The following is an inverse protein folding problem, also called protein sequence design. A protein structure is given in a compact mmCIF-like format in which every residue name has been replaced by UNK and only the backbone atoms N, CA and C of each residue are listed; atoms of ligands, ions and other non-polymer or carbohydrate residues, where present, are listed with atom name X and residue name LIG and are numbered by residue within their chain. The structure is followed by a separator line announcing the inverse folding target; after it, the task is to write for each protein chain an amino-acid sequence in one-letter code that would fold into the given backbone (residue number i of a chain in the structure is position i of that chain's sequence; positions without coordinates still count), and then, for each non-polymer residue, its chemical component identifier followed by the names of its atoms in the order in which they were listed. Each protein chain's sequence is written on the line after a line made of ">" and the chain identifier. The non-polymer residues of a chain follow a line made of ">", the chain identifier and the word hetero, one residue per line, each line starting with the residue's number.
data_IF_301948038013
#
_entry.id   IF_301948038013
#
_cell.length_a   1.000
_cell.length_b   1.000
_cell.length_c   1.000
_cell.angle_alpha   90.00
_cell.angle_beta   90.00
_cell.angle_gamma   90.00
#
_symmetry.space_group_name_H-M   'P 1'
#
loop_
_entity.id
_entity.type
_entity.pdbx_description
1 polymer ?
#
# COMPACT_ATOMS: atom_id res chain seq x y z
N UNK A 1 -34.02 -17.54 20.84
CA UNK A 1 -32.87 -17.25 20.54
C UNK A 1 -31.60 -18.80 20.41
N UNK A 2 -31.75 -19.28 21.72
CA UNK A 2 -31.27 -20.73 21.90
C UNK A 2 -31.08 -21.20 21.20
N UNK A 3 -32.43 -22.09 20.30
CA UNK A 3 -32.41 -22.42 19.31
C UNK A 3 -31.43 -22.58 18.09
N UNK A 4 -31.33 -21.50 17.65
CA UNK A 4 -30.63 -21.31 16.46
C UNK A 4 -28.88 -21.25 16.03
N UNK A 5 -28.89 -21.17 17.35
CA UNK A 5 -27.12 -21.40 17.86
C UNK A 5 -27.09 -22.85 17.75
N UNK A 6 -28.07 -23.74 18.56
CA UNK A 6 -27.71 -25.35 18.81
C UNK A 6 -27.67 -25.92 17.26
N UNK A 7 -28.84 -25.27 16.13
CA UNK A 7 -28.85 -25.38 14.42
C UNK A 7 -27.36 -25.80 14.00
N UNK A 8 -26.71 -24.29 14.19
CA UNK A 8 -25.74 -23.91 13.27
C UNK A 8 -24.54 -24.85 13.49
N UNK A 9 -24.35 -24.36 15.21
CA UNK A 9 -22.81 -25.49 16.03
C UNK A 9 -23.20 -27.20 14.97
N UNK A 10 -24.33 -27.69 14.48
CA UNK A 10 -24.82 -29.13 14.29
C UNK A 10 -24.61 -28.61 12.54
N UNK A 11 -24.73 -27.78 12.09
CA UNK A 11 -24.26 -27.58 10.81
C UNK A 11 -22.90 -28.17 10.77
N UNK A 12 -22.48 -27.30 10.97
CA UNK A 12 -20.70 -26.91 10.85
C UNK A 12 -19.97 -28.25 11.54
N UNK A 13 -20.46 -28.42 12.00
CA UNK A 13 -19.83 -30.02 12.68
C UNK A 13 -20.36 -31.16 11.36
N UNK A 14 -21.18 -31.17 10.46
CA UNK A 14 -21.65 -32.09 9.83
C UNK A 14 -20.68 -31.74 8.21
N UNK A 15 -20.29 -30.82 8.31
CA UNK A 15 -19.47 -30.16 6.93
C UNK A 15 -18.18 -30.18 6.80
N UNK A 16 -17.41 -29.91 8.17
CA UNK A 16 -16.29 -30.30 8.42
C UNK A 16 -15.40 -31.04 7.52
N UNK A 17 -16.14 -32.80 7.71
CA UNK A 17 -15.65 -33.51 7.66
C UNK A 17 -15.31 -33.89 6.19
N UNK A 18 -16.62 -33.19 5.35
CA UNK A 18 -16.61 -33.48 4.12
C UNK A 18 -15.74 -32.31 3.19
N UNK A 19 -15.09 -31.42 3.77
CA UNK A 19 -14.20 -30.51 3.42
C UNK A 19 -12.99 -30.90 3.43
N UNK A 20 -12.60 -31.38 4.44
CA UNK A 20 -11.28 -32.28 4.46
C UNK A 20 -11.34 -33.31 3.76
N UNK A 21 -12.39 -33.86 3.50
CA UNK A 21 -11.97 -34.88 2.26
C UNK A 21 -12.30 -34.71 0.91
N UNK A 22 -12.69 -33.55 0.72
CA UNK A 22 -12.41 -32.57 -0.45
C UNK A 22 -11.17 -32.09 -0.55
N UNK A 23 -10.57 -31.58 0.44
CA UNK A 23 -9.16 -30.80 0.01
C UNK A 23 -8.40 -32.23 0.23
N UNK A 24 -8.55 -33.14 0.96
CA UNK A 24 -7.11 -34.16 0.33
C UNK A 24 -7.17 -34.99 -1.06
N UNK A 25 -8.41 -35.37 -1.10
CA UNK A 25 -8.79 -35.39 -2.86
C UNK A 25 -8.46 -34.61 -3.68
N UNK A 26 -8.09 -33.46 -3.27
CA UNK A 26 -7.75 -32.46 -4.28
C UNK A 26 -5.85 -32.22 -4.62
N UNK A 27 -5.20 -32.25 -3.32
CA UNK A 27 -4.26 -32.47 -2.98
C UNK A 27 -3.40 -34.04 -3.11
N UNK A 28 -4.26 -35.21 -2.95
CA UNK A 28 -3.79 -36.56 -3.93
C UNK A 28 -3.94 -36.65 -5.33
N UNK A 29 -4.63 -35.73 -6.31
CA UNK A 29 -4.63 -35.41 -7.83
C UNK A 29 -4.10 -34.48 -8.63
N UNK A 30 -2.89 -34.13 -7.44
CA UNK A 30 -1.92 -32.80 -7.90
C UNK A 30 -2.61 -32.20 -9.06
N UNK A 31 -3.83 -31.52 -7.82
CA UNK A 31 -4.86 -30.30 -9.23
C UNK A 31 -4.22 -28.87 -8.10
N UNK A 32 -3.50 -29.14 -7.58
CA UNK A 32 -2.62 -28.03 -6.83
C UNK A 32 -1.16 -28.27 -6.69
N UNK A 33 -0.72 -28.57 -7.19
CA UNK A 33 0.85 -28.12 -7.71
C UNK A 33 0.78 -26.55 -8.51
N UNK A 34 0.46 -25.81 -7.93
CA UNK A 34 1.10 -24.44 -7.64
C UNK A 34 1.35 -23.79 -6.49
N UNK A 35 2.38 -24.23 -5.68
CA UNK A 35 3.05 -23.09 -4.66
C UNK A 35 2.11 -22.54 -4.12
N UNK A 36 1.98 -22.40 -3.43
CA UNK A 36 0.80 -21.21 -2.95
C UNK A 36 1.02 -20.05 -2.80
N UNK A 37 1.06 -18.83 -3.72
CA UNK A 37 1.35 -17.62 -3.62
C UNK A 37 0.90 -17.37 -1.81
N UNK A 38 1.46 -16.60 -1.15
CA UNK A 38 1.36 -15.99 0.00
C UNK A 38 -0.35 -15.73 0.36
N UNK A 39 -1.23 -16.17 0.95
CA UNK A 39 -2.76 -16.38 1.29
C UNK A 39 -2.81 -14.64 1.33
N UNK A 40 -3.01 -13.82 0.94
CA UNK A 40 -3.73 -12.53 0.85
C UNK A 40 -5.15 -12.81 1.48
N UNK A 41 -5.25 -12.43 2.66
CA UNK A 41 -6.64 -12.40 2.97
C UNK A 41 -7.47 -10.99 2.61
N UNK A 42 -8.47 -11.46 1.53
CA UNK A 42 -9.18 -10.69 0.92
C UNK A 42 -10.39 -10.29 1.54
N UNK A 43 -10.12 -9.22 2.88
CA UNK A 43 -11.07 -8.54 3.56
C UNK A 43 -10.72 -6.86 3.68
N UNK A 44 -11.58 -6.38 3.31
CA UNK A 44 -11.44 -5.00 3.23
C UNK A 44 -10.51 -3.96 2.42
N UNK A 45 -10.66 -2.76 1.57
CA UNK A 45 -9.97 -1.73 0.81
C UNK A 45 -8.66 -1.53 1.50
N UNK A 46 -7.88 -2.54 2.00
CA UNK A 46 -6.07 -1.93 2.70
C UNK A 46 -5.75 -2.63 2.02
N UNK A 47 -5.25 -1.73 0.48
CA UNK A 47 -4.16 -1.94 -0.07
C UNK A 47 -3.12 -2.74 0.21
N UNK A 48 -2.78 -4.33 0.70
CA UNK A 48 -1.83 -4.83 1.23
C UNK A 48 -0.92 -4.35 -0.22
N UNK A 49 0.24 -3.95 -0.09
CA UNK A 49 1.16 -4.02 -1.37
C UNK A 49 1.53 -5.29 -1.54
N UNK A 50 1.16 -5.54 -2.80
CA UNK A 50 1.56 -7.53 -3.01
C UNK A 50 3.35 -7.45 -2.99
N UNK A 51 4.05 -6.53 -2.68
CA UNK A 51 5.00 -6.45 -2.36
C UNK A 51 5.75 -6.52 -0.86
N UNK A 52 4.49 -6.85 0.16
CA UNK A 52 4.71 -7.46 1.75
C UNK A 52 5.05 -8.79 1.56
N UNK A 53 7.10 -8.89 0.99
CA UNK A 53 7.57 -10.25 1.05
C UNK A 53 7.92 -10.45 2.64
N UNK A 54 8.49 -11.79 2.71
CA UNK A 54 8.51 -11.90 4.14
C UNK A 54 10.27 -11.31 4.64
N UNK A 55 10.06 -10.62 3.73
CA UNK A 55 11.38 -9.34 4.20
C UNK A 55 11.15 -8.42 5.64
N UNK A 56 11.83 -8.46 6.58
CA UNK A 56 11.89 -7.57 7.68
C UNK A 56 12.87 -7.78 9.13
N UNK A 57 13.80 -8.80 8.47
CA UNK A 57 14.51 -8.86 9.53
C UNK A 57 15.41 -7.45 9.88
N UNK A 58 16.04 -6.76 9.39
CA UNK A 58 16.66 -5.64 9.17
C UNK A 58 15.88 -4.33 10.24
N UNK A 59 14.33 -4.68 9.72
CA UNK A 59 13.25 -3.61 10.14
C UNK A 59 13.53 -4.48 11.47
N UNK A 60 13.29 -5.10 12.07
CA UNK A 60 12.95 -6.04 13.24
C UNK A 60 14.23 -5.67 14.25
N UNK A 61 15.55 -5.81 13.90
CA UNK A 61 16.82 -5.31 13.87
C UNK A 61 16.71 -4.26 14.78
N UNK A 62 16.58 -3.32 13.24
CA UNK A 62 16.61 -1.42 14.14
C UNK A 62 15.74 -1.23 14.97
N UNK A 63 14.51 -1.75 15.13
CA UNK A 63 13.03 -1.86 16.23
C UNK A 63 13.35 -2.27 17.39
N UNK A 64 14.26 -3.31 17.47
CA UNK A 64 14.77 -4.47 18.69
C UNK A 64 16.33 -3.31 18.97
N UNK A 65 16.79 -2.94 18.75
CA UNK A 65 18.33 -1.89 18.86
C UNK A 65 17.61 -0.70 19.22
N UNK A 66 16.35 -0.24 19.39
CA UNK A 66 15.51 1.03 19.78
C UNK A 66 16.54 1.89 18.88
N UNK A 67 16.84 1.89 17.70
CA UNK A 67 17.84 2.83 16.89
C UNK A 67 16.46 3.88 16.41
N UNK A 68 15.27 3.63 16.31
CA UNK A 68 14.20 4.59 15.65
C UNK A 68 13.40 5.57 17.28
N UNK A 69 13.85 5.06 18.38
CA UNK A 69 13.27 5.16 19.37
C UNK A 69 13.03 6.89 19.73
N UNK A 70 13.85 7.86 19.08
CA UNK A 70 13.62 9.49 19.06
C UNK A 70 13.53 9.82 18.09
N UNK A 71 13.09 9.35 16.65
CA UNK A 71 12.27 9.59 15.91
C UNK A 71 11.98 8.02 14.94
N UNK A 72 10.31 8.53 15.65
CA UNK A 72 9.71 7.12 14.66
C UNK A 72 9.21 7.41 13.69
N UNK A 73 8.58 6.14 13.19
CA UNK A 73 8.31 6.24 11.44
C UNK A 73 7.27 6.73 11.81
N UNK A 74 6.58 7.93 10.73
CA UNK A 74 5.48 8.36 11.00
C UNK A 74 4.61 8.11 9.63
N UNK A 75 3.41 7.54 9.71
CA UNK A 75 2.72 7.37 8.87
C UNK A 75 1.53 8.29 8.57
N UNK A 76 1.33 8.63 7.31
CA UNK A 76 -0.55 9.41 7.04
C UNK A 76 -1.25 8.31 5.93
N UNK A 77 -2.01 7.60 6.60
CA UNK A 77 -2.92 6.41 5.90
C UNK A 77 -4.28 7.12 4.96
N UNK A 78 -4.52 7.50 3.91
CA UNK A 78 -5.54 8.50 3.44
C UNK A 78 -6.49 7.46 2.67
N UNK A 79 -7.89 7.23 3.37
CA UNK A 79 -8.65 6.28 2.86
C UNK A 79 -8.08 4.95 3.93
N UNK A 80 -7.81 4.76 5.27
CA UNK A 80 -7.67 4.34 6.19
C UNK A 80 -9.10 3.23 6.77
N UNK A 81 -10.12 2.74 5.80
CA UNK A 81 -11.18 1.96 6.08
C UNK A 81 -10.87 0.37 6.15
N UNK A 82 -11.25 0.27 7.60
CA UNK A 82 -10.63 -1.17 8.14
C UNK A 82 -9.46 -1.07 9.03
N UNK A 83 -8.80 0.36 8.94
CA UNK A 83 -8.01 0.26 10.03
C UNK A 83 -6.17 -0.02 9.43
N UNK A 84 -5.12 0.97 9.95
CA UNK A 84 -3.63 0.45 9.65
C UNK A 84 -3.21 -0.38 9.19
N UNK A 85 -2.41 -1.31 8.30
CA UNK A 85 -2.27 -2.39 7.79
C UNK A 85 -1.44 -2.91 8.60
N UNK A 86 -1.70 -4.78 9.14
CA UNK A 86 -0.64 -5.25 9.47
C UNK A 86 1.10 -4.75 9.32
N UNK A 87 1.09 -4.44 7.78
CA UNK A 87 2.55 -4.44 6.94
C UNK A 87 3.22 -3.15 7.65
N UNK A 88 2.52 -1.93 8.42
CA UNK A 88 3.30 -1.21 9.38
C UNK A 88 3.85 -1.21 10.62
N UNK A 89 2.66 -2.27 11.19
CA UNK A 89 2.97 -3.08 12.39
C UNK A 89 4.88 -4.00 12.84
N UNK A 90 4.91 -3.58 11.86
CA UNK A 90 6.79 -3.97 12.18
C UNK A 90 7.58 -3.22 12.65
N UNK A 91 7.28 -1.84 12.35
CA UNK A 91 7.94 -0.46 13.29
C UNK A 91 7.64 -0.03 14.31
N UNK A 92 6.61 -0.86 15.27
CA UNK A 92 6.21 -1.14 16.62
C UNK A 92 7.46 -1.38 17.96
N UNK A 93 7.51 -0.56 18.96
CA UNK A 93 6.90 0.09 18.95
C UNK A 93 7.26 1.95 18.43
N UNK A 94 8.22 1.86 17.61
CA UNK A 94 8.84 3.07 17.08
C UNK A 94 8.27 3.66 16.05
N UNK A 95 6.79 3.50 16.18
CA UNK A 95 5.50 4.00 15.18
C UNK A 95 4.52 4.61 15.44
N UNK A 96 3.91 5.43 14.54
CA UNK A 96 3.28 6.77 14.96
C UNK A 96 2.21 6.59 13.32
N UNK A 97 0.85 6.72 13.40
CA UNK A 97 0.59 6.76 12.45
C UNK A 97 -1.10 8.21 12.68
N UNK A 98 -1.69 8.54 11.94
CA UNK A 98 -2.75 9.18 11.65
C UNK A 98 -3.64 8.41 10.02
N UNK A 99 -4.78 7.85 10.50
CA UNK A 99 -5.35 7.31 9.92
C UNK A 99 -6.87 8.33 9.63
N UNK A 100 -6.71 8.58 8.18
CA UNK A 100 -7.87 9.44 7.43
C UNK A 100 -9.26 9.56 6.57
N UNK A 101 -10.40 9.08 7.05
CA UNK A 101 -11.43 8.26 6.41
C UNK A 101 -12.59 9.58 6.78
N UNK A 102 -13.39 9.74 5.37
CA UNK A 102 -14.58 10.81 5.89
C UNK A 102 -15.59 9.44 6.20
N UNK A 103 -15.61 8.82 6.71
CA UNK A 103 -16.68 7.63 7.67
C UNK A 103 -16.45 7.96 9.00
N UNK A 104 -17.27 9.26 9.30
CA UNK A 104 -17.03 9.33 11.03
C UNK A 104 -17.15 7.81 12.66
N UNK A 105 -18.27 7.48 11.55
CA UNK A 105 -18.28 6.05 12.52
C UNK A 105 -16.95 5.15 12.89
N UNK A 106 -16.78 4.57 11.42
CA UNK A 106 -15.54 3.76 11.17
C UNK A 106 -14.09 4.18 12.08
N UNK A 107 -14.22 5.75 11.68
CA UNK A 107 -13.03 6.63 12.56
C UNK A 107 -12.84 6.25 14.50
N UNK A 108 -14.73 6.43 14.78
CA UNK A 108 -14.26 6.14 15.77
C UNK A 108 -14.65 5.11 16.22
N UNK A 109 -14.97 4.05 15.64
CA UNK A 109 -14.83 2.35 16.15
C UNK A 109 -13.34 2.08 16.13
N UNK A 110 -12.66 2.57 15.36
CA UNK A 110 -10.76 2.54 14.68
C UNK A 110 -10.10 2.73 16.22
N UNK A 111 -10.35 4.20 16.64
CA UNK A 111 -10.03 4.52 17.91
C UNK A 111 -10.21 3.88 18.83
N UNK A 112 -11.23 3.48 18.92
CA UNK A 112 -11.94 2.15 20.25
C UNK A 112 -11.11 0.58 20.15
N UNK A 113 -10.50 0.49 19.09
CA UNK A 113 -10.22 -0.91 18.92
C UNK A 113 -8.14 -0.63 19.11
N UNK A 114 -8.18 0.21 18.82
CA UNK A 114 -6.76 0.51 18.65
C UNK A 114 -5.91 1.07 19.82
N UNK A 115 -4.99 -0.03 19.86
CA UNK A 115 -3.82 -0.15 21.26
C UNK A 115 -3.21 0.27 21.28
N UNK A 116 -2.44 0.73 19.89
CA UNK A 116 -1.09 1.83 19.75
C UNK A 116 -1.64 3.35 20.34
N UNK A 117 -1.35 4.00 21.45
CA UNK A 117 -1.53 5.09 21.82
C UNK A 117 -0.34 6.24 20.91
N UNK A 118 0.14 5.66 20.01
CA UNK A 118 0.89 6.56 19.06
C UNK A 118 0.20 6.69 17.40
N UNK A 119 -1.20 5.36 17.00
CA UNK A 119 -1.85 5.59 16.20
C UNK A 119 -3.33 6.23 16.60
N UNK A 120 -3.62 6.91 15.74
CA UNK A 120 -5.53 7.53 15.69
C UNK A 120 -5.98 7.75 14.56
N UNK A 121 -7.31 8.01 14.39
CA UNK A 121 -8.08 7.89 13.30
C UNK A 121 -9.08 9.15 13.27
N UNK A 122 -8.97 9.81 12.12
CA UNK A 122 -9.47 11.55 12.15
C UNK A 122 -10.34 10.78 11.06
N UNK A 123 -11.70 11.74 11.18
CA UNK A 123 -12.81 11.85 9.91
C UNK A 123 -12.23 13.17 9.21
N UNK A 124 -11.98 12.94 7.94
CA UNK A 124 -11.97 14.19 7.13
C UNK A 124 -11.87 13.23 5.93
N UNK A 125 -12.34 14.49 4.77
CA UNK A 125 -11.72 14.48 3.55
C UNK A 125 -10.45 14.92 2.95
N UNK A 126 -9.70 14.65 2.47
CA UNK A 126 -8.29 15.01 2.19
C UNK A 126 -8.45 15.41 0.50
N UNK A 127 -8.12 16.30 0.05
CA UNK A 127 -8.04 16.75 -1.12
C UNK A 127 -7.86 18.30 -1.20
N UNK A 128 -7.97 18.90 -2.33
CA UNK A 128 -7.75 20.10 -2.80
C UNK A 128 -9.36 21.14 -2.90
N UNK A 129 -9.04 22.26 -2.39
CA UNK A 129 -10.32 23.28 -2.46
C UNK A 129 -10.94 23.15 -3.60
N UNK A 130 -12.19 23.67 -3.50
CA UNK A 130 -13.00 23.24 -5.12
C UNK A 130 -12.84 24.61 -5.70
N UNK A 131 -12.18 25.84 -5.13
CA UNK A 131 -11.78 27.02 -6.49
C UNK A 131 -10.13 26.23 -6.98
N UNK A 132 -9.76 25.81 -6.61
CA UNK A 132 -8.42 25.11 -6.84
C UNK A 132 -8.24 24.84 -8.59
N UNK A 133 -7.33 25.36 -9.09
CA UNK A 133 -7.10 25.65 -10.69
C UNK A 133 -7.16 23.88 -11.41
N UNK A 134 -6.90 22.66 -10.67
CA UNK A 134 -6.34 21.28 -10.78
C UNK A 134 -8.36 20.83 -11.20
N UNK A 135 -8.95 21.61 -9.97
CA UNK A 135 -10.36 21.08 -9.47
C UNK A 135 -11.49 21.56 -10.72
N UNK A 136 -11.00 23.07 -10.73
CA UNK A 136 -11.87 23.70 -12.48
C UNK A 136 -11.53 23.52 -13.60
N UNK A 137 -10.32 22.84 -13.84
CA UNK A 137 -10.07 22.29 -14.73
C UNK A 137 -10.44 20.95 -15.57
N UNK A 138 -10.82 19.91 -14.11
CA UNK A 138 -11.26 19.00 -14.34
C UNK A 138 -13.13 19.48 -14.26
N UNK A 139 -13.06 20.09 -13.72
CA UNK A 139 -14.57 20.50 -14.19
C UNK A 139 -15.72 19.29 -13.41
N UNK A 140 -16.68 19.08 -14.00
CA UNK A 140 -18.13 18.26 -13.46
C UNK A 140 -17.43 16.96 -14.01
N UNK A 141 -16.42 16.32 -14.35
CA UNK A 141 -16.01 14.78 -14.69
C UNK A 141 -15.66 14.41 -13.95
N UNK A 142 -15.68 12.63 -14.00
CA UNK A 142 -15.38 11.96 -13.09
C UNK A 142 -13.63 12.19 -12.96
N UNK A 143 -13.07 11.78 -11.63
CA UNK A 143 -11.63 11.66 -11.67
C UNK A 143 -11.61 10.26 -12.70
N UNK A 144 -11.61 9.85 -12.45
CA UNK A 144 -11.24 8.63 -13.43
C UNK A 144 -11.37 8.77 -15.26
N UNK A 145 -11.90 9.50 -15.56
CA UNK A 145 -12.09 9.83 -17.04
C UNK A 145 -12.83 8.72 -17.48
N UNK A 146 -14.24 8.59 -17.13
CA UNK A 146 -15.47 7.41 -17.20
C UNK A 146 -14.68 6.44 -15.95
N UNK A 147 -16.07 5.82 -15.47
CA UNK A 147 -16.08 4.69 -14.37
C UNK A 147 -15.86 3.80 -14.85
N UNK A 148 -14.44 3.47 -14.63
CA UNK A 148 -13.60 1.77 -14.76
C UNK A 148 -14.70 0.73 -14.55
N UNK A 149 -15.46 1.05 -13.35
CA UNK A 149 -16.65 -0.11 -12.51
C UNK A 149 -18.03 0.03 -13.90
N UNK A 150 -18.07 0.15 -14.62
CA UNK A 150 -18.76 0.56 -15.86
C UNK A 150 -18.50 -0.37 -16.91
N UNK A 151 -17.46 -0.31 -17.42
CA UNK A 151 -16.60 -1.45 -18.01
C UNK A 151 -16.71 -1.96 -17.44
N UNK A 152 -15.81 -2.78 -16.11
CA UNK A 152 -16.11 -3.77 -15.87
C UNK A 152 -17.36 -4.62 -15.22
N UNK A 153 -18.43 -3.78 -15.00
CA UNK A 153 -20.10 -4.51 -14.71
C UNK A 153 -20.30 -4.82 -16.25
N UNK A 154 -19.95 -4.57 -17.17
CA UNK A 154 -20.32 -5.14 -18.01
C UNK A 154 -19.77 -6.18 -18.35
N UNK A 155 -18.44 -6.70 -18.29
CA UNK A 155 -18.21 -8.36 -18.31
C UNK A 155 -19.26 -9.12 -17.27
N UNK A 156 -19.84 -10.05 -18.05
CA UNK A 156 -20.36 -11.14 -18.33
C UNK A 156 -20.02 -11.94 -16.47
N UNK A 157 -18.52 -12.08 -16.45
CA UNK A 157 -17.72 -12.58 -15.29
C UNK A 157 -17.87 -11.90 -13.91
N UNK A 158 -17.81 -10.48 -14.22
CA UNK A 158 -17.80 -9.46 -13.44
C UNK A 158 -19.72 -9.50 -12.87
N UNK A 159 -20.49 -9.50 -13.85
CA UNK A 159 -22.04 -9.35 -13.10
C UNK A 159 -22.13 -10.48 -12.49
N UNK A 160 -21.36 -11.84 -12.76
CA UNK A 160 -22.29 -13.34 -12.23
C UNK A 160 -21.58 -13.13 -10.48
N UNK A 161 -19.67 -12.46 -10.49
CA UNK A 161 -19.18 -12.92 -9.79
C UNK A 161 -19.35 -11.70 -8.50
N UNK A 162 -19.35 -10.80 -8.98
CA UNK A 162 -19.48 -9.55 -8.03
C UNK A 162 -21.13 -8.73 -7.73
N UNK A 163 -21.34 -9.66 -6.43
CA UNK A 163 -22.97 -9.15 -6.28
C UNK A 163 -23.04 -7.21 -6.29
N UNK A 164 -21.92 -6.85 -5.88
CA UNK A 164 -22.23 -5.23 -5.61
C UNK A 164 -22.74 -4.76 -7.41
N UNK A 165 -21.82 -5.33 -8.38
CA UNK A 165 -22.20 -4.67 -9.80
C UNK A 165 -23.60 -4.90 -10.08
N UNK A 166 -24.17 -6.17 -9.32
CA UNK A 166 -25.84 -6.89 -9.75
C UNK A 166 -26.99 -5.36 -9.17
N UNK A 167 -26.50 -5.22 -8.01
CA UNK A 167 -27.20 -3.53 -7.55
C UNK A 167 -26.88 -2.57 -8.26
N UNK A 168 -27.52 -2.80 -9.35
CA UNK A 168 -26.64 -1.05 -9.92
C UNK A 168 -28.09 -0.24 -9.63
N UNK A 169 -28.88 -0.96 -9.11
CA UNK A 169 -30.22 0.58 -8.42
C UNK A 169 -30.10 0.54 -7.01
N UNK A 170 -29.44 -0.32 -6.10
CA UNK A 170 -29.11 -0.57 -4.93
C UNK A 170 -27.47 -0.40 -4.47
N UNK A 171 -26.86 1.03 -4.90
CA UNK A 171 -26.01 1.36 -4.21
C UNK A 171 -26.72 1.89 -2.59
N UNK A 172 -26.88 0.81 -1.28
CA UNK A 172 -26.61 1.12 -0.12
C UNK A 172 -25.54 2.36 0.28
N UNK A 173 -24.61 1.67 -0.07
CA UNK A 173 -23.27 2.42 0.02
C UNK A 173 -23.41 3.80 -0.43
N UNK A 174 -23.90 4.26 -0.94
CA UNK A 174 -24.15 6.02 -1.50
C UNK A 174 -25.03 6.24 -0.55
N UNK A 175 -26.34 5.72 -0.07
CA UNK A 175 -27.26 6.18 0.61
C UNK A 175 -27.14 5.85 2.39
N UNK A 176 -26.28 4.79 2.57
CA UNK A 176 -25.68 4.43 3.71
C UNK A 176 -24.48 5.59 4.07
N UNK A 177 -23.58 5.76 3.31
CA UNK A 177 -22.72 7.00 3.45
C UNK A 177 -23.58 8.39 3.94
N UNK A 178 -24.35 8.77 3.47
CA UNK A 178 -25.51 9.61 3.49
C UNK A 178 -25.86 9.63 4.96
N UNK A 179 -26.23 8.74 5.88
CA UNK A 179 -27.01 8.40 6.78
C UNK A 179 -25.92 7.64 7.81
N UNK A 180 -24.59 7.32 7.29
CA UNK A 180 -23.27 6.64 8.44
C UNK A 180 -22.66 7.76 9.07
N UNK A 181 -23.17 9.33 8.91
CA UNK A 181 -22.59 10.57 9.64
C UNK A 181 -21.04 10.66 8.62
N UNK A 182 -20.77 11.04 7.44
CA UNK A 182 -20.19 11.48 6.51
C UNK A 182 -19.76 13.04 7.02
N UNK A 183 -18.31 13.56 7.18
CA UNK A 183 -17.89 14.51 7.34
C UNK A 183 -18.64 15.23 6.08
N UNK A 184 -18.93 16.59 6.41
CA UNK A 184 -19.16 17.38 5.59
C UNK A 184 -18.11 17.44 3.94
N UNK A 185 -18.52 16.64 2.89
CA UNK A 185 -17.96 16.37 1.85
C UNK A 185 -17.49 18.26 0.90
N UNK A 186 -18.46 19.03 1.70
CA UNK A 186 -17.83 20.81 1.44
C UNK A 186 -16.60 21.33 2.20
N UNK A 187 -15.82 20.54 2.92
CA UNK A 187 -14.92 21.12 3.37
C UNK A 187 -13.87 19.80 3.33
N UNK A 188 -13.09 20.22 2.35
CA UNK A 188 -11.75 19.10 2.14
C UNK A 188 -10.76 20.14 2.92
N UNK A 189 -10.14 19.29 3.36
CA UNK A 189 -8.88 19.34 4.12
C UNK A 189 -7.56 18.80 3.18
N UNK A 190 -6.28 20.22 3.03
CA UNK A 190 -5.14 19.53 2.60
C UNK A 190 -4.18 18.43 3.40
N UNK A 191 -3.15 18.50 3.14
CA UNK A 191 -2.52 17.32 3.37
C UNK A 191 -1.57 18.02 4.69
N UNK A 192 -1.11 19.20 4.43
CA UNK A 192 -0.31 20.46 4.85
C UNK A 192 -1.46 20.66 6.01
N UNK A 193 -2.52 21.05 5.89
CA UNK A 193 -3.56 21.59 6.80
C UNK A 193 -3.89 20.36 7.94
N UNK A 194 -4.25 19.27 7.54
CA UNK A 194 -4.33 17.71 8.32
C UNK A 194 -2.58 18.15 8.90
N UNK A 195 -1.62 17.94 8.82
CA UNK A 195 -0.72 17.75 9.43
C UNK A 195 0.14 18.72 10.93
N UNK A 196 -0.29 19.89 10.71
CA UNK A 196 -0.73 21.30 11.36
C UNK A 196 -2.00 20.83 12.45
N UNK A 197 -3.18 20.51 12.32
CA UNK A 197 -4.26 20.10 13.21
C UNK A 197 -3.60 18.84 13.97
N UNK A 198 -3.26 18.18 13.32
CA UNK A 198 -2.60 16.78 13.97
C UNK A 198 -1.15 16.90 14.42
N UNK A 199 -0.23 17.87 14.41
CA UNK A 199 0.75 17.94 14.99
C UNK A 199 1.63 17.46 14.66
N UNK A 200 1.52 16.51 13.57
CA UNK A 200 2.47 16.16 12.44
C UNK A 200 4.07 16.90 11.87
N UNK A 201 4.75 17.11 12.69
CA UNK A 201 5.92 17.45 12.13
C UNK A 201 6.79 16.56 11.10
N UNK A 202 7.14 15.83 11.58
CA UNK A 202 8.39 14.86 10.51
C UNK A 202 7.27 13.45 9.61
N UNK A 203 6.30 13.47 8.91
CA UNK A 203 5.93 12.37 7.96
C UNK A 203 7.13 11.98 7.44
N UNK A 204 7.20 10.56 7.24
CA UNK A 204 8.04 9.96 6.84
C UNK A 204 7.16 8.77 5.53
N UNK A 205 6.17 8.62 5.57
CA UNK A 205 5.39 8.20 4.20
C UNK A 205 3.77 8.44 4.05
N UNK A 206 3.51 8.66 3.25
CA UNK A 206 1.70 8.64 2.73
C UNK A 206 1.48 7.73 1.75
N UNK A 207 0.46 7.04 2.54
CA UNK A 207 -0.38 6.07 1.93
C UNK A 207 -1.82 6.62 1.62
N UNK A 208 -1.96 6.38 0.33
CA UNK A 208 -3.05 7.14 -0.88
C UNK A 208 -3.76 6.02 -1.13
N UNK A 209 -5.47 5.42 -1.15
CA UNK A 209 -6.30 4.54 -1.38
C UNK A 209 -7.86 5.54 -1.54
N UNK A 210 -8.42 6.15 -2.21
CA UNK A 210 -9.16 7.17 -1.75
C UNK A 210 -10.31 6.94 -2.69
N UNK A 211 -10.32 5.93 -3.61
CA UNK A 211 -11.39 5.60 -4.88
C UNK A 211 -11.35 6.72 -5.97
N UNK A 212 -10.33 7.57 -6.34
CA UNK A 212 -10.30 8.02 -7.47
C UNK A 212 -10.15 9.54 -7.72
N UNK A 213 -9.80 10.02 -6.19
CA UNK A 213 -9.44 11.19 -5.44
C UNK A 213 -7.93 11.23 -5.19
N UNK A 214 -7.58 10.02 -5.94
CA UNK A 214 -5.72 10.30 -5.19
C UNK A 214 -4.39 11.54 -6.06
N UNK A 215 -4.70 11.52 -7.17
CA UNK A 215 -4.12 12.92 -7.68
C UNK A 215 -4.57 14.17 -6.72
N UNK A 216 -5.73 14.36 -6.18
CA UNK A 216 -5.98 15.17 -5.50
C UNK A 216 -5.38 15.46 -4.77
N UNK A 217 -5.33 14.41 -3.18
CA UNK A 217 -4.84 13.92 -1.79
C UNK A 217 -2.96 14.27 -2.50
N UNK A 218 -2.79 13.65 -3.67
CA UNK A 218 -0.74 14.17 -3.93
C UNK A 218 -1.06 15.38 -4.01
N UNK A 219 -1.54 16.40 -4.92
CA UNK A 219 -1.07 17.43 -5.17
C UNK A 219 -1.75 18.82 -3.84
N UNK A 220 -2.42 18.07 -2.79
CA UNK A 220 -2.78 18.69 -1.59
C UNK A 220 -1.55 18.49 -0.63
N UNK A 221 -0.72 17.32 -1.00
CA UNK A 221 0.70 17.18 -0.29
C UNK A 221 1.92 17.57 -1.05
N UNK A 222 2.04 18.48 -2.05
CA UNK A 222 2.71 18.96 -3.05
C UNK A 222 4.35 19.76 -2.51
N UNK A 223 2.91 20.64 -1.52
CA UNK A 223 4.25 21.59 -0.82
C UNK A 223 4.78 20.96 0.45
N UNK A 224 4.37 19.89 0.85
CA UNK A 224 5.59 19.17 1.93
C UNK A 224 6.23 18.16 1.36
N UNK A 225 5.98 17.64 0.69
CA UNK A 225 6.98 16.84 -0.55
C UNK A 225 8.19 17.25 -1.02
N UNK A 226 7.64 18.69 -1.24
CA UNK A 226 8.65 19.65 -1.94
C UNK A 226 9.72 19.99 -0.69
N UNK A 227 9.35 20.59 0.27
CA UNK A 227 10.46 20.58 1.31
C UNK A 227 10.46 20.32 2.08
N UNK A 228 10.30 18.99 2.91
CA UNK A 228 10.40 17.92 3.84
C UNK A 228 10.87 16.38 3.25
N UNK A 229 11.11 15.82 4.13
CA UNK A 229 11.97 14.63 3.86
C UNK A 229 11.08 13.28 3.65
N UNK A 230 9.94 13.56 3.28
CA UNK A 230 9.27 12.62 2.75
C UNK A 230 10.04 11.01 2.19
N UNK A 231 9.44 10.07 2.72
CA UNK A 231 10.72 8.91 1.96
C UNK A 231 9.96 8.57 0.95
N UNK A 232 8.74 8.78 0.54
CA UNK A 232 7.24 7.36 -0.02
C UNK A 232 6.23 7.59 -0.12
N UNK A 233 5.61 7.21 -1.09
CA UNK A 233 4.07 6.65 -1.14
C UNK A 233 3.73 5.46 -1.75
N UNK A 234 3.04 4.79 -1.08
CA UNK A 234 1.78 3.88 -2.10
C UNK A 234 0.57 4.54 -2.37
N UNK A 235 0.23 4.53 -4.05
CA UNK A 235 -1.04 5.36 -4.18
C UNK A 235 -1.65 4.32 -4.67
N UNK A 236 -3.02 4.14 -4.71
CA UNK A 236 -3.63 3.05 -5.54
C UNK A 236 -3.62 3.89 -7.21
N UNK A 237 -3.65 3.21 -8.54
CA UNK A 237 -3.44 3.90 -9.55
C UNK A 237 -4.47 3.36 -10.45
N UNK A 238 -5.14 3.83 -11.59
CA UNK A 238 -5.51 2.77 -12.70
C UNK A 238 -4.82 3.51 -14.14
N UNK A 239 -5.42 1.74 -14.68
CA UNK A 239 -4.75 1.62 -16.07
C UNK A 239 -6.13 2.03 -17.39
N UNK A 240 -6.75 2.64 -16.80
CA UNK A 240 -8.10 2.90 -17.19
C UNK A 240 -8.42 4.20 -17.40
N UNK A 241 -9.09 5.24 -18.62
CA UNK A 241 -9.42 6.29 -17.90
C UNK A 241 -8.73 7.20 -19.80
N UNK A 242 -8.94 8.42 -19.68
CA UNK A 242 -8.94 9.41 -20.49
C UNK A 242 -7.37 9.69 -20.81
N UNK A 243 -7.05 10.42 -22.11
CA UNK A 243 -6.09 11.25 -21.96
C UNK A 243 -5.80 12.49 -21.55
N UNK A 244 -6.52 12.79 -20.86
CA UNK A 244 -6.82 14.58 -20.12
C UNK A 244 -5.96 14.43 -19.03
N UNK A 245 -4.74 15.41 -18.44
CA UNK A 245 -4.23 15.26 -17.33
C UNK A 245 -4.69 15.60 -16.05
N UNK A 246 -6.03 15.52 -15.71
CA UNK A 246 -6.65 15.37 -14.61
C UNK A 246 -7.30 14.26 -14.62
N UNK A 247 -7.12 13.05 -15.38
CA UNK A 247 -7.90 12.12 -14.76
C UNK A 247 -6.72 11.21 -13.64
N UNK A 248 -7.18 10.28 -13.09
CA UNK A 248 -6.45 9.57 -11.82
C UNK A 248 -6.19 8.43 -12.48
N UNK A 249 -5.12 8.47 -13.61
CA UNK A 249 -4.79 7.19 -14.16
C UNK A 249 -3.14 7.13 -13.93
N UNK A 250 -2.75 6.14 -13.98
CA UNK A 250 -1.31 5.25 -13.92
C UNK A 250 0.14 6.65 -14.55
N UNK A 251 -0.24 6.84 -16.04
CA UNK A 251 0.37 8.00 -16.29
C UNK A 251 0.82 9.44 -15.53
N UNK A 252 -0.76 9.81 -15.68
CA UNK A 252 -0.60 11.45 -14.93
C UNK A 252 0.19 11.09 -13.07
N UNK A 253 -0.36 9.93 -12.43
CA UNK A 253 0.05 9.62 -11.40
C UNK A 253 1.64 9.39 -11.52
N UNK A 254 2.09 8.72 -12.30
CA UNK A 254 3.57 8.80 -12.20
C UNK A 254 4.73 9.90 -12.86
N UNK A 255 3.71 10.99 -13.26
CA UNK A 255 4.34 11.93 -13.43
C UNK A 255 4.41 12.86 -12.97
N UNK A 256 3.51 12.80 -11.73
CA UNK A 256 3.41 13.86 -10.83
C UNK A 256 4.42 13.67 -9.95
N UNK A 257 4.40 12.17 -9.45
CA UNK A 257 5.44 11.44 -8.40
C UNK A 257 7.04 12.05 -8.90
N UNK A 258 7.22 11.70 -10.14
CA UNK A 258 8.90 12.27 -10.46
C UNK A 258 8.95 13.00 -10.74
N UNK A 259 7.49 14.64 -10.93
CA UNK A 259 7.95 16.02 -10.47
C UNK A 259 7.86 16.23 -9.14
N UNK A 260 7.49 15.50 -8.36
CA UNK A 260 8.33 15.81 -6.52
C UNK A 260 9.54 15.16 -6.38
N UNK A 261 9.89 14.58 -7.29
CA UNK A 261 11.32 13.50 -6.77
C UNK A 261 10.92 12.32 -6.35
N UNK A 262 10.20 11.63 -6.85
CA UNK A 262 10.15 10.30 -6.34
C UNK A 262 10.15 9.30 -7.54
N UNK A 263 10.64 7.99 -7.20
CA UNK A 263 10.91 7.19 -8.25
C UNK A 263 9.49 6.08 -8.37
N UNK A 264 9.45 5.39 -9.11
CA UNK A 264 8.46 3.71 -8.84
C UNK A 264 9.60 2.86 -8.74
N UNK A 265 9.38 2.00 -7.89
CA UNK A 265 9.70 1.30 -7.35
C UNK A 265 9.03 -0.23 -6.97
N UNK A 266 7.99 -0.39 -7.53
CA UNK A 266 6.81 -0.89 -7.41
C UNK A 266 5.47 -0.93 -7.70
N UNK A 267 5.18 -2.12 -8.61
CA UNK A 267 3.89 -1.67 -8.97
C UNK A 267 2.96 -3.14 -9.56
N UNK A 268 1.94 -3.25 -8.39
CA UNK A 268 1.18 -4.23 -8.74
C UNK A 268 -0.04 -3.67 -9.86
N UNK A 269 -0.92 -4.78 -10.35
CA UNK A 269 -2.10 -4.66 -11.68
C UNK A 269 -3.00 -6.07 -10.88
N UNK A 270 -4.56 -5.71 -10.54
CA UNK A 270 -5.46 -6.45 -10.43
C UNK A 270 -5.68 -6.33 -11.78
N UNK A 271 -6.05 -7.40 -12.58
CA UNK A 271 -6.23 -8.23 -14.12
C UNK A 271 -7.43 -8.51 -14.06
N UNK A 272 -8.83 -8.11 -15.03
CA UNK A 272 -9.83 -8.63 -15.49
C UNK A 272 -10.11 -8.81 -16.20
N UNK A 273 -10.73 -9.99 -16.78
CA UNK A 273 -11.09 -10.52 -17.57
C UNK A 273 -12.41 -9.93 -18.43
N UNK A 274 -12.72 -9.56 -19.76
CA UNK A 274 -14.22 -8.76 -20.30
C UNK A 274 -15.62 -10.07 -20.15
N UNK A 275 -14.82 -11.66 -20.53
CA UNK A 275 -15.69 -12.55 -20.14
C UNK A 275 -14.99 -13.16 -19.60
N UNK A 276 -16.14 -14.72 -19.46
CA UNK A 276 -15.74 -15.98 -18.49
C UNK A 276 -14.16 -16.44 -18.94
N UNK A 277 -14.49 -16.66 -20.36
CA UNK A 277 -13.26 -17.65 -20.98
C UNK A 277 -12.43 -16.79 -21.35
N UNK A 278 -11.28 -17.21 -21.71
CA UNK A 278 -10.46 -18.44 -21.27
C UNK A 278 -9.72 -18.04 -19.61
N UNK A 279 -10.03 -16.96 -19.53
CA UNK A 279 -9.00 -16.49 -18.32
C UNK A 279 -9.63 -17.24 -16.87
N UNK A 280 -8.87 -17.53 -16.07
CA UNK A 280 -8.68 -18.52 -14.98
C UNK A 280 -9.25 -17.31 -13.72
N UNK A 281 -9.82 -17.51 -12.78
CA UNK A 281 -9.95 -16.49 -11.88
C UNK A 281 -8.74 -16.82 -10.41
N UNK A 282 -8.03 -15.67 -10.38
CA UNK A 282 -6.29 -15.45 -9.68
C UNK A 282 -7.04 -15.64 -8.15
N UNK A 283 -8.10 -15.13 -7.56
CA UNK A 283 -8.43 -15.18 -5.94
C UNK A 283 -9.92 -15.11 -5.62
N UNK A 284 -10.02 -15.25 -4.73
CA UNK A 284 -11.70 -15.45 -3.83
C UNK A 284 -12.38 -13.87 -4.53
N UNK A 285 -11.42 -12.98 -4.95
CA UNK A 285 -12.17 -11.49 -5.33
C UNK A 285 -13.04 -11.05 -6.36
N UNK A 286 -14.24 -11.07 -6.82
CA UNK A 286 -14.49 -10.84 -7.82
C UNK A 286 -14.11 -10.80 -9.03
N UNK A 287 -13.99 -11.66 -10.29
CA UNK A 287 -13.46 -10.92 -11.08
C UNK A 287 -12.22 -10.39 -11.45
N UNK A 288 -11.50 -10.89 -10.36
CA UNK A 288 -9.97 -10.80 -10.56
C UNK A 288 -8.97 -11.96 -11.16
N UNK A 289 -8.73 -12.33 -12.39
CA UNK A 289 -8.38 -13.06 -13.05
C UNK A 289 -6.29 -13.10 -13.26
N UNK A 290 -5.59 -14.37 -13.18
CA UNK A 290 -4.53 -14.33 -13.46
C UNK A 290 -4.03 -13.42 -14.94
N UNK A 291 -4.73 -13.72 -15.89
CA UNK A 291 -4.59 -12.92 -17.17
C UNK A 291 -5.53 -12.37 -18.03
N UNK A 292 -5.25 -10.89 -17.85
CA UNK A 292 -6.89 -9.98 -18.62
C UNK A 292 -5.87 -8.89 -19.14
N UNK A 293 -7.11 -7.76 -18.82
CA UNK A 293 -6.38 -6.41 -19.12
C UNK A 293 -6.34 -6.09 -17.42
N UNK A 294 -5.35 -4.94 -17.40
CA UNK A 294 -4.90 -4.56 -15.92
C UNK A 294 -6.17 -2.99 -15.95
N UNK A 295 -6.37 -3.26 -14.89
CA UNK A 295 -7.58 -2.41 -14.71
C UNK A 295 -7.05 -0.84 -13.89
N UNK A 296 -6.83 -1.46 -12.98
CA UNK A 296 -6.27 -0.75 -11.43
C UNK A 296 -5.18 -1.75 -10.33
N UNK A 297 -4.37 -0.91 -10.06
CA UNK A 297 -3.23 -1.46 -9.10
C UNK A 297 -2.81 -0.55 -8.09
N UNK A 298 -1.79 -0.94 -7.32
CA UNK A 298 -1.00 -0.08 -6.57
C UNK A 298 0.91 0.20 -6.95
N UNK A 299 1.01 1.46 -6.83
CA UNK A 299 2.23 2.22 -7.15
C UNK A 299 3.32 2.31 -5.87
N UNK A 300 4.07 1.98 -5.31
CA UNK A 300 5.03 1.87 -4.62
C UNK A 300 6.21 3.20 -5.11
N UNK A 301 6.34 4.29 -4.80
CA UNK A 301 7.27 5.22 -5.13
C UNK A 301 7.79 5.75 -3.58
N UNK A 302 9.41 5.68 -3.96
CA UNK A 302 10.49 6.07 -2.93
C UNK A 302 11.12 7.11 -3.53
N UNK A 303 11.88 8.02 -2.15
CA UNK A 303 13.03 8.30 -2.66
C UNK A 303 14.62 7.50 -2.95
N UNK A 304 15.10 7.74 -4.39
CA UNK A 304 16.29 7.56 -4.58
C UNK A 304 17.49 8.31 -4.64
N UNK A 305 18.22 8.33 -3.21
CA UNK A 305 19.10 8.76 -3.04
C UNK A 305 20.52 8.56 -3.92
N UNK A 306 19.92 7.31 -4.02
CA UNK A 306 21.21 6.74 -5.11
C UNK A 306 21.04 7.02 -6.69
N UNK A 307 20.14 7.25 -6.96
CA UNK A 307 19.88 7.89 -8.54
C UNK A 307 21.28 8.95 -8.80
N UNK A 308 21.52 8.82 -9.96
CA UNK A 308 22.63 10.26 -10.48
C UNK A 308 21.79 10.90 -10.92
N UNK A 309 22.25 12.31 -9.91
CA UNK A 309 21.90 13.29 -10.16
C UNK A 309 22.15 13.96 -11.81
N UNK A 310 20.47 13.80 -12.42
CA UNK A 310 20.36 14.36 -13.90
C UNK A 310 19.60 15.86 -13.29
N UNK A 311 20.42 16.90 -14.31
CA UNK A 311 20.51 17.97 -14.47
C UNK A 311 18.83 18.69 -14.39
N UNK A 312 18.04 17.68 -14.60
CA UNK A 312 16.72 18.10 -14.87
C UNK A 312 15.77 17.31 -13.55
N UNK A 313 16.36 16.89 -12.39
CA UNK A 313 15.70 16.48 -11.89
C UNK A 313 15.37 16.88 -10.65
N UNK A 314 14.33 17.19 -10.08
CA UNK A 314 14.08 18.02 -8.47
C UNK A 314 15.12 17.36 -7.46
N UNK A 315 15.75 18.78 -7.04
CA UNK A 315 16.56 18.20 -6.18
C UNK A 315 15.90 17.37 -4.89
N UNK A 316 16.40 16.61 -4.56
CA UNK A 316 15.94 15.47 -3.21
C UNK A 316 16.64 16.27 -1.76
N UNK A 317 15.67 16.58 -0.94
CA UNK A 317 16.07 16.74 0.50
C UNK A 317 17.26 16.16 0.90
N UNK A 318 18.07 16.68 1.31
CA UNK A 318 19.65 15.70 2.08
C UNK A 318 18.56 15.11 3.53
N UNK A 319 18.70 13.75 3.24
CA UNK A 319 18.27 12.93 4.50
C UNK A 319 18.86 12.52 5.33
N UNK A 320 18.40 12.68 6.83
CA UNK A 320 19.28 12.54 8.27
C UNK A 320 19.50 11.16 8.60
N UNK A 321 20.50 11.08 9.20
CA UNK A 321 20.86 9.60 9.48
C UNK A 321 19.41 8.50 9.80
N UNK A 322 18.75 9.07 10.57
CA UNK A 322 17.18 8.45 10.74
C UNK A 322 16.18 8.25 9.42
N UNK A 323 16.33 9.38 9.06
CA UNK A 323 15.92 9.07 7.84
C UNK A 323 16.16 8.00 6.65
N UNK A 324 17.40 8.30 6.63
CA UNK A 324 18.48 7.11 5.67
C UNK A 324 17.91 5.52 6.01
N UNK A 325 18.29 5.61 7.48
CA UNK A 325 17.58 3.78 8.34
C UNK A 325 16.23 3.47 7.93
N UNK A 326 15.26 4.57 8.21
CA UNK A 326 14.14 4.33 8.05
C UNK A 326 13.49 4.28 6.01
N UNK A 327 14.54 4.43 5.32
CA UNK A 327 14.20 4.50 4.33
C UNK A 327 14.58 3.00 3.73
N UNK A 328 16.06 2.26 4.29
CA UNK A 328 16.69 1.45 4.10
C UNK A 328 15.54 0.11 4.53
N UNK A 329 14.82 0.20 5.79
CA UNK A 329 13.82 -0.22 6.64
C UNK A 329 12.73 -0.78 5.24
N UNK A 330 12.17 0.62 4.60
CA UNK A 330 10.98 0.69 3.60
C UNK A 330 11.44 -0.29 2.30
N UNK A 331 12.91 0.44 2.48
CA UNK A 331 13.39 -1.01 0.73
C UNK A 331 12.86 -2.11 1.14
N UNK A 332 13.70 -2.85 2.22
CA UNK A 332 13.40 -4.31 2.77
C UNK A 332 11.91 -4.69 2.76
N UNK A 333 11.02 -3.88 3.44
CA UNK A 333 10.02 -4.14 3.65
C UNK A 333 8.95 -3.88 2.22
N UNK A 334 9.37 -3.44 1.30
CA UNK A 334 8.93 -3.47 -0.06
C UNK A 334 9.29 -4.23 -0.72
N UNK A 335 10.25 -5.68 -0.08
CA UNK A 335 10.95 -6.80 -1.05
C UNK A 335 12.14 -5.95 -2.15
N UNK A 336 13.10 -4.68 -1.73
CA UNK A 336 13.96 -4.30 -2.07
C UNK A 336 15.24 -4.22 -1.49
N UNK A 337 15.76 -5.85 -0.73
CA UNK A 337 16.81 -5.73 0.05
C UNK A 337 18.02 -4.84 -0.85
N UNK A 338 18.40 -5.12 -2.08
CA UNK A 338 19.15 -4.60 -3.12
C UNK A 338 19.22 -2.92 -2.41
N UNK A 339 18.23 -2.67 -2.85
CA UNK A 339 18.43 -1.22 -2.89
C UNK A 339 18.60 -0.97 -1.62
N UNK A 340 18.18 -1.42 -0.62
CA UNK A 340 18.22 -1.11 1.32
C UNK A 340 19.87 -0.97 1.14
N UNK A 341 20.45 -2.59 0.83
CA UNK A 341 22.17 -2.72 1.21
C UNK A 341 22.90 -1.48 -0.75
N UNK A 342 22.24 -1.17 -1.16
CA UNK A 342 23.05 -0.17 -1.85
C UNK A 342 23.16 1.32 -1.15
N UNK A 343 21.78 1.95 -0.87
CA UNK A 343 21.49 2.72 0.26
C UNK A 343 22.39 3.14 1.27
N UNK A 344 22.71 1.81 1.73
CA UNK A 344 23.79 1.45 3.26
C UNK A 344 25.08 1.68 2.79
N UNK A 345 25.22 0.92 1.90
CA UNK A 345 27.07 1.27 1.20
C UNK A 345 27.43 2.70 0.81
N UNK A 346 25.92 3.09 0.08
CA UNK A 346 26.34 5.13 -0.51
C UNK A 346 26.44 6.01 0.87
N UNK A 347 26.09 5.35 2.11
CA UNK A 347 25.45 6.16 2.97
C UNK A 347 26.07 5.94 4.39
N UNK A 348 27.52 5.29 4.06
CA UNK A 348 28.07 4.23 5.81
C UNK A 348 28.68 5.19 6.40
N UNK A 349 29.28 6.60 5.74
CA UNK A 349 29.50 7.22 7.25
C UNK A 349 28.89 8.27 7.78
N UNK A 350 27.49 8.42 7.01
CA UNK A 350 26.55 9.09 7.60
C UNK A 350 26.12 8.11 9.16
N UNK A 351 25.19 6.73 8.67
CA UNK A 351 25.18 5.82 9.42
C UNK A 351 25.81 5.25 10.42
N UNK A 352 27.34 5.42 10.30
CA UNK A 352 28.06 5.25 11.20
C UNK A 352 27.64 6.50 12.82
N UNK A 353 27.03 7.10 12.53
CA UNK A 353 26.09 8.08 14.16
C UNK A 353 25.17 7.19 14.69
N UNK A 354 24.76 6.32 13.77
CA UNK A 354 23.85 5.21 15.08
C UNK A 354 24.16 3.70 15.08
N UNK A 355 24.82 3.25 13.93
CA UNK A 355 25.30 2.15 14.05
C UNK A 355 26.22 1.45 13.36
N UNK A 356 27.05 0.17 13.59
CA UNK A 356 27.27 -0.16 12.46
C UNK A 356 27.16 -0.50 11.11
N UNK A 357 27.02 0.09 9.82
CA UNK A 357 26.62 -0.04 8.68
C UNK A 357 26.94 -1.93 8.06
N UNK A 358 27.73 -1.93 8.34
CA UNK A 358 28.15 -3.80 8.16
C UNK A 358 27.18 -4.42 9.07
N UNK A 359 26.40 -4.34 10.13
CA UNK A 359 25.64 -5.05 10.65
C UNK A 359 24.53 -5.14 10.15
N UNK A 360 23.72 -3.94 8.95
CA UNK A 360 22.49 -3.84 8.69
C UNK A 360 23.08 -4.23 7.43
N UNK A 361 23.98 -4.60 6.37
CA UNK A 361 23.75 -5.43 5.42
C UNK A 361 24.15 -6.91 5.67
N UNK A 362 25.03 -7.49 6.73
CA UNK A 362 25.17 -8.79 7.30
C UNK A 362 23.49 -9.42 7.52
N UNK A 363 22.27 -8.52 7.85
CA UNK A 363 21.85 -9.07 7.68
C UNK A 363 20.78 -8.88 6.52
N UNK A 364 20.64 -8.19 6.16
CA UNK A 364 20.34 -8.18 4.44
C UNK A 364 20.85 -9.37 3.90
N UNK A 365 22.15 -9.59 3.85
CA UNK A 365 22.45 -10.97 3.20
C UNK A 365 22.13 -11.83 3.55
N UNK A 366 21.96 -12.38 5.03
CA UNK A 366 21.41 -13.35 6.09
C UNK A 366 19.43 -13.86 5.52
N UNK A 367 19.55 -12.38 5.25
CA UNK A 367 17.64 -12.27 5.00
C UNK A 367 17.34 -12.97 3.75
N UNK A 368 18.39 -12.68 2.60
CA UNK A 368 17.63 -12.98 1.29
C UNK A 368 18.43 -14.43 1.23
N UNK A 369 19.77 -14.89 2.18
CA UNK A 369 20.04 -16.75 1.96
C UNK A 369 20.92 -16.72 3.19
N UNK A 370 20.26 -17.50 4.03
CA UNK A 370 20.34 -17.46 5.18
C UNK A 370 22.08 -18.41 5.22
N UNK A 371 22.56 -19.27 4.03
CA UNK A 371 23.50 -19.79 4.01
C UNK A 371 24.96 -18.46 4.22
N UNK A 372 24.70 -17.42 4.10
CA UNK A 372 25.68 -16.52 4.47
C UNK A 372 25.84 -15.53 5.74
N UNK A 373 27.11 -15.74 6.57
CA UNK A 373 27.21 -15.07 7.51
C UNK A 373 27.34 -13.67 7.67
N UNK A 374 27.62 -13.09 6.23
CA UNK A 374 28.24 -11.67 6.02
C UNK A 374 27.87 -11.64 4.61
N UNK A 375 27.66 -9.88 4.73
CA UNK A 375 27.34 -8.91 3.55
C UNK A 375 28.39 -9.61 2.35
N UNK A 376 30.24 -9.27 3.25
CA UNK A 376 31.25 -9.95 2.24
C UNK A 376 31.25 -11.33 1.48
N UNK A 377 30.86 -12.12 2.45
CA UNK A 377 30.86 -13.23 2.18
C UNK A 377 29.87 -13.40 0.79
N UNK A 378 28.70 -12.74 0.83
CA UNK A 378 27.64 -12.86 0.06
C UNK A 378 28.40 -12.12 -1.65
N UNK A 379 28.88 -11.26 -1.41
CA UNK A 379 29.41 -10.32 -2.55
C UNK A 379 30.56 -10.78 -3.32
N UNK A 380 31.53 -11.50 -2.68
CA UNK A 380 32.29 -12.75 -2.95
C UNK A 380 32.02 -13.61 -4.09
N UNK A 381 30.95 -14.94 -2.85
CA UNK A 381 30.41 -15.98 -4.26
C UNK A 381 29.81 -14.84 -5.15
N UNK A 382 28.54 -14.30 -5.28
CA UNK A 382 28.27 -13.58 -6.34
C UNK A 382 29.17 -13.05 -7.29
N UNK A 383 30.16 -12.32 -6.99
CA UNK A 383 31.36 -12.05 -8.39
C UNK A 383 31.72 -13.42 -8.91
N UNK A 384 32.12 -14.18 -8.13
CA UNK A 384 32.95 -15.31 -8.56
C UNK A 384 31.82 -16.22 -9.31
N UNK A 385 30.25 -16.68 -9.29
CA UNK A 385 30.39 -17.05 -9.61
C UNK A 385 28.27 -16.44 -10.10
N UNK A 386 28.19 -15.22 -10.37
CA UNK A 386 26.78 -14.55 -10.63
C UNK A 386 25.55 -15.89 -10.70
N UNK A 387 26.29 -16.77 -11.86
CA UNK A 387 24.84 -17.98 -12.09
C UNK A 387 24.64 -18.53 -10.89
N UNK A 388 25.28 -18.45 -10.20
CA UNK A 388 24.50 -19.61 -8.88
C UNK A 388 23.34 -19.07 -8.12
N UNK A 389 23.00 -17.78 -8.47
CA UNK A 389 22.05 -16.99 -7.66
C UNK A 389 20.77 -17.14 -8.67
N UNK A 390 20.42 -17.81 -9.56
CA UNK A 390 19.49 -17.90 -10.96
C UNK A 390 18.75 -18.86 -10.54
#
# INVERSE_FOLDING_TARGET
>A
MAGLELNIKKLAKRCLPKFKKLARFLVEKNILEAEPLPLMDGGSSGGISPFSGTFNKLTRFVVEKKMLETEPLVLLDVGCSGGISPFWRVFEPSFSAVGVDPLVQECKRLNAEEINPNVRYRAAFIGLPKDHHFILKRGNKEPWGGNPWNRLSASAAIDILNPRTREKDKLPILNDWQSSGLTDSKTRIGVEQLMKEENLENLDFIKIDVDGNDIEVILSAEGIARKTSILGFTVEVNFFGSTADTDHTFHNTDRLMRGLGFDLFGLSTSQYSAAALPARFARKGPGKTAFGRPYQGDAVYLRDPMAAESSDAPQSPTLTPHKLLKLACLFECFGLPDHAAELIQGHKQILNSLCDPNDLLNILANEVDSSFGSYSEYIEKFRADPTAFY
#
